data_IF_719034092259
#
_entry.id   IF_719034092259
#
_cell.length_a   1.000
_cell.length_b   1.000
_cell.length_c   1.000
_cell.angle_alpha   90.00
_cell.angle_beta   90.00
_cell.angle_gamma   90.00
#
_symmetry.space_group_name_H-M   'P 1'
#
loop_
_entity.id
_entity.type
_entity.pdbx_description
1 polymer ?
#
# COMPACT_ATOMS: atom_id res chain seq x y z
N UNK A 1 -9.53 56.57 -20.24
CA UNK A 1 -8.12 55.50 -20.13
C UNK A 1 -9.10 53.99 -19.21
N UNK A 2 -8.77 53.10 -20.77
CA UNK A 2 -9.81 51.95 -20.49
C UNK A 2 -8.59 51.20 -19.62
N UNK A 3 -8.16 50.36 -18.55
CA UNK A 3 -7.45 49.50 -17.88
C UNK A 3 -7.69 48.33 -18.50
N UNK A 4 -6.78 47.95 -19.45
CA UNK A 4 -7.05 46.32 -19.99
C UNK A 4 -6.19 45.57 -18.26
N UNK A 5 -7.37 45.01 -17.67
CA UNK A 5 -6.97 43.77 -17.32
C UNK A 5 -6.48 42.46 -17.86
N UNK A 6 -5.10 42.41 -17.55
CA UNK A 6 -4.61 40.66 -18.64
C UNK A 6 -5.25 39.50 -17.69
N UNK A 7 -5.76 38.64 -18.58
CA UNK A 7 -6.17 37.47 -18.03
C UNK A 7 -5.57 36.84 -16.81
N UNK A 8 -5.18 36.65 -15.84
CA UNK A 8 -4.28 35.74 -15.13
C UNK A 8 -3.91 34.57 -15.93
N UNK A 9 -2.32 34.25 -15.98
CA UNK A 9 -1.66 33.40 -16.75
C UNK A 9 -2.67 32.01 -16.98
N UNK A 10 -2.79 31.60 -18.29
CA UNK A 10 -2.66 29.88 -18.56
C UNK A 10 -1.97 28.81 -17.97
N UNK A 11 -2.46 28.41 -17.65
CA UNK A 11 -1.62 27.67 -16.27
C UNK A 11 -0.50 26.61 -17.57
N UNK A 12 0.56 26.73 -17.71
CA UNK A 12 1.42 26.33 -18.51
C UNK A 12 0.82 24.76 -18.44
N UNK A 13 0.65 24.38 -19.86
CA UNK A 13 0.20 23.15 -20.07
C UNK A 13 1.58 21.86 -19.79
N UNK A 14 1.58 21.12 -19.40
CA UNK A 14 3.07 20.63 -19.49
C UNK A 14 4.31 20.58 -18.17
N UNK A 15 3.38 20.83 -17.23
CA UNK A 15 4.38 19.99 -16.29
C UNK A 15 4.58 18.40 -16.54
N UNK A 16 6.16 17.96 -17.30
CA UNK A 16 6.82 16.89 -17.77
C UNK A 16 6.83 16.01 -16.90
N UNK A 17 6.04 14.69 -17.92
CA UNK A 17 5.76 13.74 -16.63
C UNK A 17 7.08 13.24 -16.10
N UNK A 18 8.20 13.29 -16.33
CA UNK A 18 9.25 13.26 -15.95
C UNK A 18 9.20 14.04 -14.35
N UNK A 19 8.79 15.72 -14.47
CA UNK A 19 8.65 15.93 -13.18
C UNK A 19 7.89 15.82 -12.12
N UNK A 20 7.07 14.79 -12.62
CA UNK A 20 5.38 14.29 -12.12
C UNK A 20 6.20 13.02 -11.19
N UNK A 21 6.79 12.55 -11.66
CA UNK A 21 7.34 11.08 -11.71
C UNK A 21 9.02 11.95 -10.55
N UNK A 22 9.34 12.64 -10.84
CA UNK A 22 10.49 12.81 -9.91
C UNK A 22 9.69 13.72 -8.51
N UNK A 23 8.85 14.38 -8.72
CA UNK A 23 7.91 14.47 -7.55
C UNK A 23 7.24 13.18 -6.74
N UNK A 24 6.96 12.59 -7.09
CA UNK A 24 6.08 11.41 -6.61
C UNK A 24 7.56 10.39 -5.99
N UNK A 25 8.49 9.91 -6.72
CA UNK A 25 9.71 9.93 -5.68
C UNK A 25 10.43 10.45 -4.77
N UNK A 26 10.06 11.92 -4.79
CA UNK A 26 10.50 12.70 -3.89
C UNK A 26 9.37 12.33 -2.65
N UNK A 27 8.33 12.40 -2.69
CA UNK A 27 7.11 11.71 -1.44
C UNK A 27 7.54 10.96 -1.21
N UNK A 28 7.49 9.99 -1.93
CA UNK A 28 7.65 8.11 -1.71
C UNK A 28 8.98 7.92 -0.44
N UNK A 29 10.13 8.75 -1.25
CA UNK A 29 11.76 9.28 -0.40
C UNK A 29 10.77 9.52 1.16
N UNK A 30 10.69 10.77 0.87
CA UNK A 30 10.33 11.22 2.37
C UNK A 30 9.25 10.70 3.38
N UNK A 31 8.32 9.67 2.53
CA UNK A 31 7.41 8.82 3.62
C UNK A 31 7.99 7.65 3.94
N UNK A 32 8.31 7.16 3.21
CA UNK A 32 9.71 5.87 3.41
C UNK A 32 10.72 6.50 4.47
N UNK A 33 11.23 7.65 4.41
CA UNK A 33 12.35 7.91 5.47
C UNK A 33 11.98 8.50 6.88
N UNK A 34 10.71 8.70 6.64
CA UNK A 34 9.99 9.29 8.12
C UNK A 34 9.72 8.64 8.74
N UNK A 35 8.53 7.89 7.77
CA UNK A 35 7.80 6.92 8.90
C UNK A 35 8.30 5.40 8.68
N UNK A 36 9.19 4.53 7.76
CA UNK A 36 9.37 3.45 7.61
C UNK A 36 10.29 2.96 8.60
N UNK A 37 10.15 2.05 9.50
CA UNK A 37 10.64 1.42 10.38
C UNK A 37 10.82 0.32 10.62
N UNK A 38 11.87 -0.76 11.19
CA UNK A 38 11.84 -1.96 11.44
C UNK A 38 10.54 -2.39 12.56
N UNK A 39 10.10 -3.63 12.94
CA UNK A 39 9.38 -4.15 13.59
C UNK A 39 10.42 -4.33 15.14
N UNK A 40 10.25 -3.68 16.01
CA UNK A 40 11.51 -4.42 16.86
C UNK A 40 12.51 -4.40 16.70
N UNK A 41 13.24 -4.16 15.62
CA UNK A 41 14.61 -4.17 15.26
C UNK A 41 14.99 -5.33 14.41
N UNK A 42 14.00 -6.36 14.46
CA UNK A 42 14.18 -7.68 13.43
C UNK A 42 14.33 -7.23 11.99
N UNK A 43 15.45 -7.70 11.85
CA UNK A 43 16.32 -7.49 10.25
C UNK A 43 15.35 -7.85 9.20
N UNK A 44 15.02 -6.80 8.32
CA UNK A 44 14.31 -7.69 7.36
C UNK A 44 12.45 -7.40 7.36
N UNK A 45 12.57 -6.64 8.35
CA UNK A 45 10.88 -5.92 8.30
C UNK A 45 10.60 -4.83 7.98
N UNK A 46 10.02 -4.16 7.48
CA UNK A 46 9.45 -2.91 7.42
C UNK A 46 8.23 -2.17 7.89
N UNK A 47 7.68 -1.40 8.44
CA UNK A 47 6.14 -1.41 8.96
C UNK A 47 6.34 0.52 8.64
N UNK A 48 5.35 1.52 8.00
CA UNK A 48 4.74 2.97 8.51
C UNK A 48 4.72 2.94 9.53
N UNK A 49 5.10 3.94 10.35
CA UNK A 49 4.81 4.93 11.59
C UNK A 49 3.57 5.70 11.44
N UNK A 50 2.70 5.42 12.08
CA UNK A 50 0.97 6.18 11.88
C UNK A 50 1.56 7.90 12.65
N UNK A 51 2.41 8.06 13.52
CA UNK A 51 2.61 9.48 14.09
C UNK A 51 4.44 10.13 13.95
N UNK A 52 4.97 11.33 14.24
CA UNK A 52 6.03 11.59 14.54
C UNK A 52 6.12 12.91 15.64
N UNK A 53 6.66 12.59 16.33
CA UNK A 53 7.80 11.65 16.56
C UNK A 53 7.24 9.73 17.08
N UNK A 54 7.78 8.84 16.60
CA UNK A 54 7.20 7.37 17.16
C UNK A 54 8.05 6.70 17.94
N UNK A 55 7.22 6.30 18.98
CA UNK A 55 7.59 5.91 19.74
C UNK A 55 7.59 4.26 19.42
N UNK A 56 8.49 3.66 19.09
CA UNK A 56 8.30 2.06 18.20
C UNK A 56 7.41 1.04 19.62
N UNK A 57 7.91 1.13 20.95
CA UNK A 57 6.79 0.85 21.99
C UNK A 57 5.46 0.67 22.34
N UNK A 58 5.18 1.97 22.16
CA UNK A 58 4.00 2.58 22.12
C UNK A 58 3.46 2.28 20.69
N UNK A 59 3.70 2.39 19.72
CA UNK A 59 3.76 1.99 18.32
C UNK A 59 2.78 0.44 18.21
N UNK A 60 3.24 -0.30 19.04
CA UNK A 60 2.88 -1.76 19.14
C UNK A 60 2.08 -1.76 19.94
N UNK A 61 1.65 -1.61 21.11
CA UNK A 61 0.35 -0.96 22.50
C UNK A 61 -0.74 -0.57 21.50
N UNK A 62 -0.44 0.67 20.35
CA UNK A 62 -1.69 1.78 19.88
C UNK A 62 -2.37 1.20 19.09
N UNK A 63 -3.32 1.52 18.56
CA UNK A 63 -4.28 0.92 17.16
C UNK A 63 -3.37 0.15 16.25
N UNK A 64 -3.77 -0.68 16.03
CA UNK A 64 -3.54 -1.36 14.70
C UNK A 64 -4.30 -0.64 13.07
N UNK A 65 -3.77 0.07 12.41
CA UNK A 65 -4.21 0.96 11.47
C UNK A 65 -3.84 -0.60 9.93
N UNK A 66 -4.21 -1.60 10.04
CA UNK A 66 -4.13 -2.16 9.02
C UNK A 66 -4.10 -1.94 7.75
N UNK A 67 -5.54 -0.70 7.17
CA UNK A 67 -5.75 -0.22 6.13
C UNK A 67 -4.37 0.59 5.78
N UNK A 68 -4.15 1.50 6.60
CA UNK A 68 -2.31 2.26 6.00
C UNK A 68 -1.97 1.52 5.36
N UNK A 69 -1.29 0.43 6.14
CA UNK A 69 -0.17 -0.21 5.73
C UNK A 69 -0.68 -0.87 4.74
N UNK A 70 -1.80 -1.46 3.85
CA UNK A 70 -2.46 -2.15 2.98
C UNK A 70 -2.04 -0.66 1.64
N UNK A 71 -2.74 0.78 2.23
CA UNK A 71 -1.90 1.38 0.90
C UNK A 71 -0.82 1.80 1.03
N UNK A 72 -0.12 2.19 1.84
CA UNK A 72 1.43 2.06 2.08
C UNK A 72 2.48 0.81 1.40
N UNK A 73 2.01 -0.09 0.89
CA UNK A 73 2.48 -1.33 0.33
C UNK A 73 1.72 -0.69 -1.25
N UNK A 74 0.61 -0.44 -1.11
CA UNK A 74 0.47 0.46 -2.64
C UNK A 74 1.06 1.20 -3.17
N UNK A 75 1.56 2.55 -2.57
CA UNK A 75 2.54 3.46 -2.96
C UNK A 75 3.70 2.69 -3.12
N UNK A 76 4.11 2.29 -2.36
CA UNK A 76 5.23 1.32 -2.93
C UNK A 76 5.67 0.34 -3.70
N UNK A 77 4.41 -0.10 -4.05
CA UNK A 77 4.33 -0.59 -5.82
C UNK A 77 4.25 0.44 -6.59
N UNK A 78 3.48 1.51 -6.34
CA UNK A 78 3.89 2.22 -7.67
C UNK A 78 5.18 2.97 -7.60
N UNK A 79 5.86 3.15 -6.67
CA UNK A 79 7.33 3.77 -6.27
C UNK A 79 7.90 2.32 -7.12
N UNK A 80 8.19 1.70 -7.25
CA UNK A 80 8.47 0.13 -7.73
C UNK A 80 8.19 -0.15 -8.91
N UNK A 81 7.24 0.60 -9.64
CA UNK A 81 6.42 0.79 -11.42
C UNK A 81 7.25 2.07 -11.77
N UNK A 82 7.51 2.75 -11.00
CA UNK A 82 8.43 4.06 -11.13
C UNK A 82 9.66 3.41 -11.46
N UNK A 83 10.58 2.87 -10.83
CA UNK A 83 11.76 2.15 -10.93
C UNK A 83 11.70 1.47 -11.86
N UNK A 84 10.86 0.68 -12.26
CA UNK A 84 11.12 -0.15 -13.66
C UNK A 84 11.15 0.70 -14.87
N UNK A 85 10.34 1.62 -14.71
CA UNK A 85 10.26 2.39 -15.90
C UNK A 85 11.56 3.31 -16.31
N UNK A 86 11.96 4.07 -15.00
CA UNK A 86 12.78 4.47 -15.39
C UNK A 86 14.57 4.01 -15.16
N UNK A 87 14.52 2.76 -14.83
CA UNK A 87 15.50 1.78 -14.37
C UNK A 87 16.28 2.59 -12.98
N UNK A 88 16.15 3.25 -12.42
CA UNK A 88 16.56 4.13 -11.64
C UNK A 88 15.70 3.79 -9.62
N UNK A 89 16.59 3.42 -8.68
CA UNK A 89 16.00 3.37 -8.15
C UNK A 89 15.14 4.61 -6.97
N UNK A 90 14.17 4.19 -6.16
CA UNK A 90 13.37 5.31 -6.17
C UNK A 90 14.15 6.05 -4.63
N UNK A 91 15.09 5.22 -4.21
CA UNK A 91 15.83 6.17 -2.50
C UNK A 91 17.03 5.98 -2.95
N UNK A 92 17.52 5.64 -4.03
CA UNK A 92 19.27 5.40 -4.19
C UNK A 92 19.44 3.67 -4.55
N UNK A 93 21.28 4.12 -4.65
CA UNK A 93 21.56 2.46 -5.08
C UNK A 93 21.90 1.51 -3.67
N UNK A 94 21.86 2.47 -2.67
CA UNK A 94 22.75 1.77 -1.23
C UNK A 94 21.19 1.27 -0.76
N UNK A 95 20.04 1.77 -1.64
CA UNK A 95 18.62 1.14 -0.50
C UNK A 95 18.36 0.22 -1.03
N UNK A 96 17.44 -0.63 -0.88
CA UNK A 96 16.46 -1.73 -1.31
C UNK A 96 15.46 -1.08 -2.08
N UNK A 97 15.12 -1.83 -3.25
CA UNK A 97 13.99 -1.11 -4.19
C UNK A 97 12.59 -1.11 -3.97
N UNK A 98 11.48 -0.13 -4.15
CA UNK A 98 10.72 -0.22 -3.77
C UNK A 98 9.58 -1.61 -3.22
N UNK A 99 9.92 -2.56 -4.48
CA UNK A 99 9.17 -3.74 -4.72
C UNK A 99 9.97 -4.77 -3.18
N UNK A 100 11.16 -4.58 -2.96
CA UNK A 100 11.62 -5.02 -1.70
C UNK A 100 11.31 -4.73 -0.54
N UNK A 101 10.83 -3.53 -0.50
CA UNK A 101 10.42 -2.59 0.63
C UNK A 101 8.89 -3.36 1.09
N UNK A 102 8.06 -3.44 -0.21
CA UNK A 102 6.90 -3.43 -0.50
C UNK A 102 6.22 -5.14 0.29
N UNK A 103 7.21 -5.83 -0.27
CA UNK A 103 7.33 -7.24 0.25
C UNK A 103 7.99 -7.48 1.60
N UNK A 104 8.65 -6.64 2.58
CA UNK A 104 8.57 -6.88 3.82
C UNK A 104 8.15 -6.02 4.41
N UNK A 105 7.16 -5.04 4.15
CA UNK A 105 5.83 -4.48 4.73
C UNK A 105 5.07 -5.51 4.71
N UNK A 106 4.38 -6.46 3.79
CA UNK A 106 3.13 -7.01 3.72
C UNK A 106 4.05 -8.77 4.70
N UNK A 107 5.21 -9.13 4.87
CA UNK A 107 5.69 -10.05 6.07
C UNK A 107 5.39 -9.33 7.00
N UNK A 108 5.79 -8.20 7.26
CA UNK A 108 5.53 -7.19 8.62
C UNK A 108 4.14 -6.95 9.20
N UNK A 109 2.91 -6.88 8.56
CA UNK A 109 1.74 -7.16 8.30
C UNK A 109 1.31 -8.18 9.33
N UNK A 110 1.84 -9.08 8.26
CA UNK A 110 1.38 -10.65 8.88
C UNK A 110 2.25 -10.73 10.37
N UNK A 111 3.56 -10.75 10.46
CA UNK A 111 3.85 -10.90 11.90
C UNK A 111 3.09 -10.10 12.61
N UNK A 112 2.65 -8.56 12.65
CA UNK A 112 2.18 -8.10 13.75
C UNK A 112 0.48 -9.07 13.85
N UNK A 113 0.28 -9.17 12.44
CA UNK A 113 -1.35 -9.80 12.88
C UNK A 113 -1.23 -11.34 13.19
N UNK A 114 -0.12 -11.96 14.21
CA UNK A 114 -0.07 -12.71 14.51
C UNK A 114 -0.05 -14.24 13.34
N UNK A 115 0.85 -13.85 12.55
CA UNK A 115 0.91 -14.66 11.66
C UNK A 115 -0.18 -15.07 10.44
N UNK A 116 -1.52 -14.24 10.94
CA UNK A 116 -2.42 -14.14 9.76
C UNK A 116 -2.72 -13.21 9.45
N UNK A 117 -3.31 -13.37 7.71
CA UNK A 117 -3.96 -12.04 7.13
C UNK A 117 -5.39 -12.17 7.63
N UNK A 118 -5.98 -12.62 8.23
CA UNK A 118 -7.64 -12.72 8.58
C UNK A 118 -7.89 -11.41 9.22
N UNK A 119 -8.67 -10.60 9.48
CA UNK A 119 -8.58 -8.94 9.83
C UNK A 119 -10.18 -9.28 9.89
N UNK A 120 -10.82 -8.34 11.01
CA UNK A 120 -12.45 -8.48 11.57
C UNK A 120 -13.54 -7.87 10.35
N UNK A 121 -12.59 -6.93 9.34
CA UNK A 121 -13.32 -6.26 8.31
C UNK A 121 -12.36 -6.82 7.28
N UNK A 122 -13.56 -7.24 6.29
CA UNK A 122 -13.53 -7.52 4.78
C UNK A 122 -12.95 -6.23 3.63
N UNK A 123 -12.66 -5.25 4.29
CA UNK A 123 -12.19 -3.61 3.59
C UNK A 123 -11.06 -4.11 3.32
N UNK A 124 -10.56 -4.45 4.85
CA UNK A 124 -9.03 -4.04 4.75
C UNK A 124 -8.05 -5.32 4.47
N UNK A 125 -8.93 -6.55 4.01
CA UNK A 125 -8.23 -7.81 3.75
C UNK A 125 -8.57 -7.38 1.89
N UNK A 126 -9.98 -6.79 1.84
CA UNK A 126 -9.73 -6.47 -0.04
C UNK A 126 -8.46 -5.44 -0.77
N UNK A 127 -8.02 -4.39 0.47
CA UNK A 127 -7.13 -3.34 0.27
C UNK A 127 -5.46 -4.26 0.27
N UNK A 128 -5.49 -4.97 1.16
CA UNK A 128 -4.21 -5.83 1.00
C UNK A 128 -4.40 -6.91 0.19
N UNK A 129 -5.20 -7.48 -0.55
CA UNK A 129 -5.57 -8.36 -1.53
C UNK A 129 -5.40 -7.56 -2.73
N UNK A 130 -5.73 -6.47 -3.31
CA UNK A 130 -5.04 -5.43 -4.36
C UNK A 130 -3.95 -5.18 -4.33
N UNK A 131 -3.51 -4.69 -3.14
CA UNK A 131 -2.37 -4.41 -3.40
C UNK A 131 -1.09 -5.69 -3.37
N UNK A 132 -1.56 -6.96 -3.03
CA UNK A 132 -0.34 -7.46 -2.85
C UNK A 132 -0.24 -8.66 -4.47
N UNK A 133 -1.45 -8.30 -5.26
CA UNK A 133 -2.40 -8.68 -6.76
C UNK A 133 -0.72 -7.74 -7.59
N UNK A 134 -1.10 -6.29 -7.24
CA UNK A 134 -0.34 -5.01 -7.59
C UNK A 134 1.51 -5.44 -7.62
N UNK A 135 1.72 -6.13 -6.09
CA UNK A 135 3.06 -5.90 -5.74
C UNK A 135 2.99 -7.73 -6.52
N UNK A 136 2.74 -8.46 -6.82
CA UNK A 136 3.22 -9.49 -7.43
C UNK A 136 3.44 -9.39 -9.00
N UNK A 137 2.35 -8.79 -9.66
CA UNK A 137 2.51 -8.08 -11.28
C UNK A 137 3.83 -7.53 -11.36
N UNK A 138 4.04 -6.75 -10.41
CA UNK A 138 5.62 -5.87 -10.19
C UNK A 138 6.35 -7.08 -10.12
N UNK A 139 6.33 -8.10 -9.06
CA UNK A 139 7.54 -9.05 -9.11
C UNK A 139 7.66 -9.80 -10.37
N UNK A 140 6.81 -10.24 -10.93
CA UNK A 140 7.01 -11.20 -12.42
C UNK A 140 7.52 -10.23 -13.70
N UNK A 141 6.96 -8.49 -13.55
CA UNK A 141 7.54 -7.88 -14.48
C UNK A 141 9.24 -7.96 -14.00
N UNK A 142 9.57 -7.56 -12.84
CA UNK A 142 11.01 -7.39 -12.52
C UNK A 142 11.82 -8.72 -12.34
N UNK A 143 10.99 -10.05 -13.35
CA UNK A 143 11.60 -11.11 -12.43
C UNK A 143 12.18 -11.79 -11.71
N UNK A 144 12.04 -11.00 -10.24
CA UNK A 144 12.14 -11.15 -8.82
C UNK A 144 11.13 -12.32 -7.96
N UNK A 145 11.55 -13.29 -7.44
CA UNK A 145 10.57 -14.35 -6.71
C UNK A 145 10.41 -14.07 -5.81
N UNK A 146 8.78 -13.31 -5.93
CA UNK A 146 7.70 -13.46 -4.63
C UNK A 146 7.07 -14.15 -4.71
N UNK A 147 6.73 -15.26 -5.75
CA UNK A 147 5.77 -15.90 -6.12
C UNK A 147 4.41 -16.15 -5.18
N UNK A 148 5.21 -17.73 -4.36
CA UNK A 148 5.18 -18.45 -3.52
C UNK A 148 4.11 -17.59 -2.19
N UNK A 149 4.28 -16.21 -1.70
CA UNK A 149 4.35 -16.23 -0.41
C UNK A 149 3.08 -14.75 -0.86
N UNK A 150 3.19 -14.28 -2.48
CA UNK A 150 2.01 -13.44 -2.37
C UNK A 150 0.68 -14.38 -2.87
N UNK A 151 0.90 -15.55 -3.35
CA UNK A 151 -0.03 -16.64 -3.70
C UNK A 151 -1.15 -17.07 -2.41
N UNK A 152 0.02 -17.58 -1.17
CA UNK A 152 -0.68 -17.60 0.29
C UNK A 152 -1.80 -16.47 0.96
N UNK A 153 -1.47 -14.95 0.47
CA UNK A 153 -2.17 -14.26 0.84
C UNK A 153 -3.68 -14.24 0.17
N UNK A 154 -3.36 -13.92 -1.37
CA UNK A 154 -4.72 -14.22 -2.42
C UNK A 154 -5.24 -15.33 -1.80
N UNK A 155 -4.73 -16.43 -1.78
CA UNK A 155 -5.30 -18.06 -1.34
C UNK A 155 -6.20 -17.37 -0.07
N UNK A 156 -5.52 -17.12 0.94
CA UNK A 156 -6.32 -16.77 2.27
C UNK A 156 -7.43 -15.64 2.16
N UNK A 157 -7.36 -14.98 0.89
CA UNK A 157 -7.84 -13.58 1.18
C UNK A 157 -9.11 -13.83 0.43
N UNK A 158 -9.03 -14.43 -0.78
CA UNK A 158 -10.05 -14.70 -1.88
C UNK A 158 -11.22 -15.82 -1.11
N UNK A 159 -10.60 -16.88 -0.15
CA UNK A 159 -11.33 -18.05 0.63
C UNK A 159 -12.37 -17.19 1.73
N UNK A 160 -11.71 -15.88 2.22
CA UNK A 160 -12.88 -14.96 3.08
C UNK A 160 -13.73 -14.17 2.25
N UNK A 161 -13.00 -13.91 0.99
CA UNK A 161 -14.42 -13.22 0.01
C UNK A 161 -15.24 -14.07 -0.55
N UNK A 162 -15.13 -15.55 -0.79
CA UNK A 162 -15.54 -16.23 -1.19
C UNK A 162 -16.58 -16.86 -0.14
N UNK A 163 -16.49 -16.72 1.23
CA UNK A 163 -17.86 -16.80 2.39
C UNK A 163 -18.20 -15.59 2.96
N UNK A 164 -17.63 -14.21 1.96
CA UNK A 164 -18.37 -12.90 2.77
C UNK A 164 -19.66 -12.86 1.12
N UNK A 165 -19.26 -13.24 0.27
CA UNK A 165 -20.45 -12.40 -0.97
C UNK A 165 -21.42 -13.95 -0.57
N UNK A 166 -22.39 -12.94 -0.15
CA UNK A 166 -23.45 -14.05 0.17
C UNK A 166 -24.91 -13.40 -0.61
N UNK A 167 -25.82 -14.22 -1.28
CA UNK A 167 -27.27 -13.84 -1.63
C UNK A 167 -28.23 -12.93 -1.20
N UNK A 168 -27.96 -13.11 0.13
CA UNK A 168 -28.63 -12.02 1.25
C UNK A 168 -28.22 -10.39 1.42
N UNK A 169 -29.50 -9.95 1.04
CA UNK A 169 -30.16 -8.40 0.60
C UNK A 169 -29.65 -8.50 -0.88
N UNK A 170 -30.02 -9.26 -1.71
CA UNK A 170 -29.79 -8.83 -3.00
C UNK A 170 -28.07 -8.76 -3.83
N UNK A 171 -27.59 -8.99 -3.03
CA UNK A 171 -26.15 -8.93 -3.55
C UNK A 171 -25.41 -8.73 -2.33
N UNK A 172 -23.78 -8.54 -2.61
CA UNK A 172 -22.98 -7.75 -1.64
C UNK A 172 -22.38 -8.34 -1.06
N UNK A 173 -20.78 -7.87 -0.98
CA UNK A 173 -19.89 -8.19 0.70
C UNK A 173 -19.92 -7.81 1.84
N UNK A 174 -20.27 -8.31 2.79
CA UNK A 174 -20.24 -7.57 4.35
C UNK A 174 -19.08 -7.01 4.92
N UNK A 175 -19.18 -5.51 5.88
CA UNK A 175 -18.20 -5.21 6.05
C UNK A 175 -17.07 -5.65 7.27
N UNK A 176 -17.43 -6.21 7.86
CA UNK A 176 -17.06 -6.89 8.88
C UNK A 176 -17.76 -8.80 9.19
N UNK A 177 -16.66 -9.19 9.71
CA UNK A 177 -17.16 -11.03 10.15
C UNK A 177 -18.50 -11.00 11.43
N UNK A 178 -18.58 -9.84 11.91
CA UNK A 178 -20.01 -9.47 12.20
C UNK A 178 -21.11 -9.79 11.59
N UNK A 179 -20.81 -9.56 10.44
CA UNK A 179 -22.20 -9.34 9.41
C UNK A 179 -23.57 -8.41 9.37
N UNK A 180 -22.94 -7.15 10.10
CA UNK A 180 -24.01 -6.39 10.47
C UNK A 180 -23.96 -5.13 9.45
N UNK A 181 -23.25 -4.99 8.54
CA UNK A 181 -23.42 -4.28 7.37
C UNK A 181 -22.90 -4.33 6.17
N UNK A 182 -23.36 -3.68 4.72
CA UNK A 182 -22.51 -4.24 3.69
C UNK A 182 -22.48 -2.69 3.52
N UNK A 183 -21.13 -2.14 2.77
CA UNK A 183 -20.76 -0.94 2.36
C UNK A 183 -20.04 -1.05 1.19
N UNK A 184 -20.51 -0.44 -0.19
CA UNK A 184 -19.40 -0.08 -0.94
C UNK A 184 -18.10 0.35 -0.77
N UNK A 185 -17.39 0.22 0.27
CA UNK A 185 -16.07 0.21 0.27
C UNK A 185 -15.17 -1.36 0.69
N UNK A 186 -16.32 -2.39 0.94
CA UNK A 186 -16.35 -3.73 1.03
C UNK A 186 -16.76 -4.70 -0.43
N UNK A 187 -17.37 -4.25 -1.11
CA UNK A 187 -18.64 -4.44 -2.50
C UNK A 187 -17.48 -3.91 -3.78
N UNK A 188 -17.07 -2.85 -3.63
CA UNK A 188 -16.38 -1.91 -4.82
C UNK A 188 -14.67 -2.19 -5.36
N UNK A 189 -14.04 -3.28 -3.94
CA UNK A 189 -12.60 -3.24 -4.74
C UNK A 189 -12.90 -4.46 -4.87
#
# INVERSE_FOLDING_TARGET
MSSQIEPAGIPTPSADATEWARRANQAARSVTRSFGRRLLFLPGTHIGAVTLPSDTLRSLSGPWHYWWQAHYVDCLVDAGRRELAGKTKFDGDSRPSAGRLASRLVTTIRLRNLLRFVNDYYDDMAWLALATLRLEKLAEETKKPGRRRNAYVQKCLTLQFDSASTDHLGGGTFWSTKRDFKNTPATAP
#
